data_IF_765250471202
#
_entry.id   IF_765250471202
#
_cell.length_a   1.000
_cell.length_b   1.000
_cell.length_c   1.000
_cell.angle_alpha   90.00
_cell.angle_beta   90.00
_cell.angle_gamma   90.00
#
_symmetry.space_group_name_H-M   'P 1'
#
loop_
_entity.id
_entity.type
_entity.pdbx_description
1 polymer ?
#
# COMPACT_ATOMS: atom_id res chain seq x y z
N UNK A 1 -25.29 -16.82 -15.56
CA UNK A 1 -26.13 -15.80 -14.48
C UNK A 1 -25.22 -15.32 -13.48
N UNK A 2 -24.40 -15.92 -12.75
CA UNK A 2 -23.79 -15.28 -11.60
C UNK A 2 -22.11 -14.49 -11.50
N UNK A 3 -21.80 -14.48 -12.86
CA UNK A 3 -20.62 -13.90 -12.59
C UNK A 3 -21.28 -12.38 -13.17
N UNK A 4 -22.45 -11.62 -13.91
CA UNK A 4 -22.95 -10.54 -14.55
C UNK A 4 -23.54 -9.79 -12.87
N UNK A 5 -24.14 -11.05 -12.43
CA UNK A 5 -24.32 -10.28 -10.90
C UNK A 5 -23.52 -10.11 -10.01
N UNK A 6 -22.46 -10.78 -9.85
CA UNK A 6 -21.44 -10.57 -8.95
C UNK A 6 -20.74 -9.29 -9.23
N UNK A 7 -20.39 -9.00 -10.75
CA UNK A 7 -19.53 -7.62 -10.87
C UNK A 7 -20.79 -6.19 -10.68
N UNK A 8 -22.18 -6.56 -10.87
CA UNK A 8 -23.05 -5.39 -10.85
C UNK A 8 -23.02 -5.35 -9.47
N UNK A 9 -23.11 -5.93 -8.38
CA UNK A 9 -23.20 -6.08 -7.14
C UNK A 9 -21.78 -5.55 -6.64
N UNK A 10 -20.89 -5.39 -7.07
CA UNK A 10 -19.38 -4.27 -6.94
C UNK A 10 -19.47 -3.03 -7.54
N UNK A 11 -19.92 -3.21 -8.66
CA UNK A 11 -20.38 -2.38 -9.50
C UNK A 11 -21.19 -0.88 -8.81
N UNK A 12 -22.38 -1.21 -7.89
CA UNK A 12 -22.81 -0.79 -6.93
C UNK A 12 -22.72 -0.06 -5.47
N UNK A 13 -21.53 -0.58 -5.29
CA UNK A 13 -20.79 -0.42 -4.11
C UNK A 13 -19.33 0.77 -4.16
N UNK A 14 -19.26 1.19 -4.88
CA UNK A 14 -18.12 1.79 -5.59
C UNK A 14 -18.98 3.22 -6.28
N UNK A 15 -19.78 3.80 -5.46
CA UNK A 15 -20.03 5.58 -5.92
C UNK A 15 -19.43 6.09 -4.87
N UNK A 16 -18.93 5.63 -3.45
CA UNK A 16 -18.46 6.15 -2.56
C UNK A 16 -17.31 5.24 -2.01
N UNK A 17 -15.98 5.26 -3.01
CA UNK A 17 -14.84 4.94 -2.20
C UNK A 17 -14.20 6.62 -1.82
N UNK A 18 -15.32 5.88 -0.20
CA UNK A 18 -14.93 7.58 0.48
C UNK A 18 -13.54 8.26 0.58
N UNK A 19 -13.20 9.23 0.31
CA UNK A 19 -12.05 10.43 -0.44
C UNK A 19 -10.95 9.78 1.22
N UNK A 20 -11.90 9.93 2.38
CA UNK A 20 -11.19 9.37 3.66
C UNK A 20 -10.18 8.01 3.46
N UNK A 21 -11.05 6.90 2.92
CA UNK A 21 -10.81 5.80 2.34
C UNK A 21 -9.35 5.57 1.81
N UNK A 22 -9.38 6.47 0.38
CA UNK A 22 -8.59 6.79 -0.33
C UNK A 22 -7.24 7.38 0.46
N UNK A 23 -7.03 8.38 1.15
CA UNK A 23 -6.53 8.81 1.90
C UNK A 23 -5.60 7.92 2.81
N UNK A 24 -6.42 7.17 3.98
CA UNK A 24 -5.92 6.49 4.47
C UNK A 24 -5.46 5.43 4.17
N UNK A 25 -5.53 4.92 2.64
CA UNK A 25 -4.85 4.05 1.47
C UNK A 25 -3.19 4.64 1.20
N UNK A 26 -3.87 5.53 0.82
CA UNK A 26 -2.25 6.44 0.47
C UNK A 26 -1.24 6.83 1.57
N UNK A 27 -1.58 7.09 2.71
CA UNK A 27 -1.30 6.75 4.10
C UNK A 27 -0.04 5.94 4.38
N UNK A 28 -1.08 4.48 4.46
CA UNK A 28 -0.61 3.58 4.65
C UNK A 28 0.67 2.81 3.95
N UNK A 29 0.43 3.02 2.25
CA UNK A 29 1.29 2.78 1.52
C UNK A 29 2.37 3.65 0.96
N UNK A 30 2.54 5.08 1.95
CA UNK A 30 3.52 5.76 2.23
C UNK A 30 4.62 5.33 3.42
N UNK A 31 3.85 5.45 4.33
CA UNK A 31 4.61 4.31 5.86
C UNK A 31 5.09 3.36 5.00
N UNK A 32 5.00 2.54 4.40
CA UNK A 32 5.34 1.52 4.14
C UNK A 32 6.04 1.39 3.21
N UNK A 33 6.44 2.14 2.06
CA UNK A 33 8.04 2.62 1.57
C UNK A 33 9.16 3.31 2.32
N UNK A 34 8.41 4.22 3.25
CA UNK A 34 9.10 4.78 4.36
C UNK A 34 9.80 3.81 4.88
N UNK A 35 9.39 2.94 5.60
CA UNK A 35 9.66 1.73 6.45
C UNK A 35 10.79 0.85 5.35
N UNK A 36 10.74 0.90 4.06
CA UNK A 36 11.38 0.02 3.14
C UNK A 36 12.49 0.31 3.13
N UNK A 37 12.90 1.83 2.59
CA UNK A 37 13.66 2.69 2.34
C UNK A 37 14.42 2.73 3.35
N UNK A 38 13.93 3.06 5.02
CA UNK A 38 14.54 2.68 5.92
C UNK A 38 15.47 1.35 6.38
N UNK A 39 14.76 0.20 5.80
CA UNK A 39 15.71 -0.90 6.19
C UNK A 39 16.98 -0.96 5.32
N UNK A 40 16.25 -0.63 4.06
CA UNK A 40 17.63 -0.77 2.98
C UNK A 40 19.14 -0.32 3.74
N UNK A 41 18.32 1.26 3.60
CA UNK A 41 19.47 2.46 4.22
C UNK A 41 20.15 1.37 5.53
N UNK A 42 19.22 1.14 6.19
CA UNK A 42 20.26 0.47 7.82
C UNK A 42 21.19 -0.71 7.06
N UNK A 43 20.51 -1.79 6.38
CA UNK A 43 21.58 -2.90 5.97
C UNK A 43 22.87 -2.52 5.17
N UNK A 44 22.68 -1.79 4.41
CA UNK A 44 23.42 -1.02 3.56
C UNK A 44 24.92 -0.13 4.45
N UNK A 45 23.93 0.59 5.67
CA UNK A 45 25.02 1.02 6.36
C UNK A 45 25.90 -0.12 7.44
N UNK A 46 25.35 -0.99 7.73
CA UNK A 46 25.45 -2.10 8.67
C UNK A 46 26.53 -3.18 7.17
N UNK A 47 26.35 -3.15 6.29
CA UNK A 47 27.25 -3.82 5.52
C UNK A 47 28.83 -2.92 5.56
N UNK A 48 28.25 -1.75 5.12
CA UNK A 48 29.33 -0.62 4.86
C UNK A 48 30.87 -0.83 6.16
N UNK A 49 30.00 -0.46 7.04
CA UNK A 49 30.45 -1.09 8.76
C UNK A 49 31.11 -2.35 8.67
N UNK A 50 30.55 -3.30 8.38
CA UNK A 50 31.37 -4.55 8.71
C UNK A 50 32.83 -5.10 7.18
N UNK A 51 32.28 -4.06 6.39
CA UNK A 51 33.96 -4.27 5.33
C UNK A 51 34.49 -3.48 5.42
N UNK A 52 34.61 -2.54 6.28
CA UNK A 52 35.50 -1.61 6.97
C UNK A 52 36.53 -2.38 8.13
#
# INVERSE_FOLDING_TARGET
>A
EDIDNCLCSLCFRIPLLDDQMMETLEEMIDHEKLLINYTIKRVCDNIYLHWR
#
